data_IF_566325779875
#
_entry.id   IF_566325779875
#
_cell.length_a   1.000
_cell.length_b   1.000
_cell.length_c   1.000
_cell.angle_alpha   90.00
_cell.angle_beta   90.00
_cell.angle_gamma   90.00
#
_symmetry.space_group_name_H-M   'P 1'
#
loop_
_entity.id
_entity.type
_entity.pdbx_description
1 polymer ?
#
# COMPACT_ATOMS: atom_id res chain seq x y z
N UNK A 1 7.36 -2.34 -65.48
CA UNK A 1 6.09 -1.88 -64.90
C UNK A 1 5.67 -2.61 -63.96
N UNK A 2 6.18 -3.91 -64.29
CA UNK A 2 6.05 -4.70 -62.75
C UNK A 2 7.00 -4.95 -61.44
N UNK A 3 8.18 -3.85 -61.99
CA UNK A 3 9.06 -3.67 -60.65
C UNK A 3 8.44 -2.96 -59.22
N UNK A 4 7.90 -1.64 -60.59
CA UNK A 4 6.82 -0.77 -59.41
C UNK A 4 5.46 -1.31 -58.98
N UNK A 5 5.16 -2.00 -59.18
CA UNK A 5 3.78 -2.99 -58.50
C UNK A 5 4.05 -3.93 -57.45
N UNK A 6 5.33 -4.17 -57.94
CA UNK A 6 6.03 -5.27 -56.54
C UNK A 6 6.68 -4.27 -55.19
N UNK A 7 6.56 -3.09 -55.66
CA UNK A 7 7.36 -1.94 -54.55
C UNK A 7 6.24 -1.30 -53.57
N UNK A 8 4.87 -1.11 -54.36
CA UNK A 8 4.11 -0.82 -53.81
C UNK A 8 3.21 -1.52 -53.09
N UNK A 9 2.83 -2.63 -53.02
CA UNK A 9 2.62 -4.11 -52.64
C UNK A 9 3.61 -4.21 -51.08
N UNK A 10 4.92 -4.16 -51.29
CA UNK A 10 5.86 -4.50 -50.34
C UNK A 10 5.51 -3.13 -49.04
N UNK A 11 5.42 -1.54 -49.89
CA UNK A 11 5.53 -0.64 -49.27
C UNK A 11 4.10 -0.54 -48.32
N UNK A 12 2.71 -0.82 -49.04
CA UNK A 12 1.81 -0.77 -48.10
C UNK A 12 2.06 -2.46 -47.25
N UNK A 13 2.36 -3.07 -47.27
CA UNK A 13 2.35 -4.12 -46.46
C UNK A 13 3.30 -4.05 -45.01
N UNK A 14 4.40 -2.97 -44.99
CA UNK A 14 5.23 -2.71 -44.03
C UNK A 14 4.58 -1.34 -43.43
N UNK A 15 3.84 -0.87 -44.61
CA UNK A 15 2.88 0.14 -43.72
C UNK A 15 1.66 -0.33 -42.55
N UNK A 16 1.41 -1.84 -43.12
CA UNK A 16 0.26 -2.08 -42.17
C UNK A 16 0.72 -2.91 -41.04
N UNK A 17 2.33 -3.36 -41.38
CA UNK A 17 2.93 -4.15 -40.48
C UNK A 17 3.42 -2.87 -39.22
N UNK A 18 3.82 -1.59 -39.30
CA UNK A 18 4.05 -0.24 -38.55
C UNK A 18 2.93 -0.28 -37.73
N UNK A 19 2.11 -0.30 -38.30
CA UNK A 19 0.01 0.07 -37.67
C UNK A 19 -0.16 -0.75 -36.28
N UNK A 20 -0.09 -2.20 -37.10
CA UNK A 20 -0.18 -3.14 -36.08
C UNK A 20 0.67 -3.50 -35.08
N UNK A 21 2.07 -3.15 -35.41
CA UNK A 21 3.37 -2.88 -33.97
C UNK A 21 2.65 -1.08 -33.32
N UNK A 22 2.38 -0.40 -33.50
CA UNK A 22 1.52 0.66 -32.95
C UNK A 22 0.80 0.26 -31.98
N UNK A 23 -0.46 -0.60 -32.35
CA UNK A 23 -1.73 -1.37 -31.48
C UNK A 23 -1.21 -1.67 -30.35
N UNK A 24 -0.16 -2.90 -30.94
CA UNK A 24 0.18 -3.36 -29.61
C UNK A 24 1.06 -2.67 -28.92
N UNK A 25 1.94 -1.65 -28.95
CA UNK A 25 2.50 -1.16 -28.32
C UNK A 25 1.38 -0.22 -26.99
N UNK A 26 0.25 0.29 -27.92
CA UNK A 26 -0.38 1.10 -26.96
C UNK A 26 -1.26 -0.05 -26.22
N UNK A 27 -1.65 -1.31 -26.54
CA UNK A 27 -2.55 -1.96 -25.62
C UNK A 27 -1.23 -2.69 -24.99
N UNK A 28 0.05 -3.05 -24.74
CA UNK A 28 1.15 -2.90 -23.69
C UNK A 28 0.93 -2.17 -22.58
N UNK A 29 1.27 -0.78 -23.11
CA UNK A 29 1.50 0.17 -22.23
C UNK A 29 0.38 0.72 -21.37
N UNK A 30 -1.17 0.16 -21.83
CA UNK A 30 -2.17 0.15 -21.28
C UNK A 30 -2.29 -1.10 -20.23
N UNK A 31 -2.07 -2.19 -20.77
CA UNK A 31 -1.74 -3.31 -19.80
C UNK A 31 -0.45 -3.18 -18.67
N UNK A 32 0.18 -2.56 -18.67
CA UNK A 32 1.63 -1.72 -17.94
C UNK A 32 0.99 -0.70 -16.74
N UNK A 33 -0.09 0.05 -16.91
CA UNK A 33 -0.71 0.74 -16.28
C UNK A 33 -1.76 0.68 -15.14
N UNK A 34 -2.51 -0.43 -16.05
CA UNK A 34 -3.40 -1.55 -15.16
C UNK A 34 -2.62 -2.42 -13.91
N UNK A 35 -1.56 -2.98 -14.60
CA UNK A 35 -0.86 -3.45 -13.48
C UNK A 35 -0.05 -2.75 -12.27
N UNK A 36 0.36 -1.88 -12.89
CA UNK A 36 0.97 -0.68 -11.43
C UNK A 36 -0.26 0.15 -10.87
N UNK A 37 -1.76 0.09 -11.34
CA UNK A 37 -2.46 0.62 -10.55
C UNK A 37 -3.25 0.22 -9.60
N UNK A 38 -2.91 -1.50 -9.93
CA UNK A 38 -3.11 -2.25 -8.90
C UNK A 38 -2.00 -2.08 -8.06
N UNK A 39 -1.00 -2.38 -8.37
CA UNK A 39 -0.08 -2.29 -7.54
C UNK A 39 -0.09 -1.31 -6.03
N UNK A 40 -0.35 0.02 -6.95
CA UNK A 40 -0.73 1.51 -5.89
C UNK A 40 -1.57 1.24 -5.10
N UNK A 41 -2.72 0.48 -5.19
CA UNK A 41 -4.13 0.57 -4.72
C UNK A 41 -3.74 -0.91 -3.57
N UNK A 42 -2.49 -1.74 -3.77
CA UNK A 42 -2.26 -2.55 -2.60
C UNK A 42 -1.29 -1.96 -1.69
N UNK A 43 -0.61 -1.08 -2.58
CA UNK A 43 0.22 -0.20 -1.48
C UNK A 43 -0.28 0.36 -0.97
N UNK A 44 -1.14 1.48 -1.15
CA UNK A 44 -2.42 2.20 0.07
C UNK A 44 -2.70 0.93 0.54
N UNK A 45 -3.39 0.07 0.48
CA UNK A 45 -4.25 -0.82 1.70
C UNK A 45 -3.22 -1.15 2.82
N UNK A 46 -1.57 -2.05 2.18
CA UNK A 46 -0.63 -1.74 3.30
C UNK A 46 -0.10 -1.19 4.11
N UNK A 47 -0.60 0.37 3.42
CA UNK A 47 0.42 1.55 4.43
C UNK A 47 -0.69 2.00 5.47
N UNK A 48 -2.44 1.58 5.16
CA UNK A 48 -3.19 2.00 5.94
C UNK A 48 -3.14 1.08 6.87
N UNK A 49 -3.29 -0.32 6.87
CA UNK A 49 -3.14 -1.35 7.73
C UNK A 49 -1.49 -1.32 8.45
N UNK A 50 -0.35 -0.66 7.84
CA UNK A 50 0.36 -0.40 8.65
C UNK A 50 0.65 1.09 9.62
N UNK A 51 -0.61 1.76 9.73
CA UNK A 51 -0.66 3.02 9.97
C UNK A 51 -1.70 2.05 11.10
N UNK A 52 -2.39 1.69 11.49
CA UNK A 52 -3.02 0.95 12.20
C UNK A 52 -2.49 0.12 13.59
N UNK A 53 -1.52 -0.82 12.88
CA UNK A 53 -0.58 -1.67 13.49
C UNK A 53 0.22 -0.82 14.62
N UNK A 54 0.82 0.89 14.08
CA UNK A 54 1.77 1.52 14.71
C UNK A 54 1.16 2.14 15.55
N UNK A 55 -0.49 2.41 15.75
CA UNK A 55 -1.25 3.19 16.77
C UNK A 55 -1.05 2.14 17.90
N UNK A 56 -1.59 1.06 17.65
CA UNK A 56 -2.04 -0.53 18.50
C UNK A 56 -0.52 -0.50 19.41
N UNK A 57 0.99 -0.66 18.52
CA UNK A 57 1.89 -0.82 18.89
C UNK A 57 2.34 0.35 20.13
N UNK A 58 2.14 1.49 19.38
CA UNK A 58 2.14 3.09 20.67
C UNK A 58 1.52 2.43 21.56
N UNK A 59 0.05 2.30 21.37
CA UNK A 59 -1.05 2.12 22.71
C UNK A 59 -0.42 1.19 23.69
N UNK A 60 0.13 -0.15 23.30
CA UNK A 60 0.95 -1.33 24.29
C UNK A 60 2.04 -0.58 24.74
N UNK A 61 2.81 -0.03 23.81
CA UNK A 61 4.10 0.59 24.62
C UNK A 61 3.55 1.77 25.77
N UNK A 62 3.01 2.53 25.73
CA UNK A 62 2.58 3.08 26.64
C UNK A 62 1.90 2.75 27.76
N UNK A 63 0.74 1.72 27.41
CA UNK A 63 -0.04 0.58 28.59
C UNK A 63 1.32 0.03 29.55
N UNK A 64 2.30 -0.63 28.66
CA UNK A 64 3.57 -1.26 29.59
C UNK A 64 4.53 -0.46 30.06
N UNK A 65 4.68 1.22 29.72
CA UNK A 65 5.36 2.53 30.13
C UNK A 65 4.35 2.50 31.57
N UNK A 66 2.83 2.77 31.74
CA UNK A 66 2.57 3.13 32.43
C UNK A 66 2.66 2.25 33.54
N UNK A 67 2.22 0.63 33.51
CA UNK A 67 2.41 -0.50 34.17
C UNK A 67 3.51 -0.47 34.84
N UNK A 68 4.74 -0.06 34.15
CA UNK A 68 6.31 0.07 34.88
C UNK A 68 6.54 1.29 35.57
N UNK A 69 5.49 2.45 35.22
CA UNK A 69 6.14 3.84 36.17
C UNK A 69 4.85 3.37 37.60
N UNK A 70 3.76 2.93 37.46
CA UNK A 70 2.91 2.77 38.90
C UNK A 70 4.00 1.36 39.84
N UNK A 71 4.59 0.40 39.08
CA UNK A 71 5.34 -0.04 39.72
C UNK A 71 6.47 0.58 40.62
N UNK A 72 7.00 1.11 40.07
CA UNK A 72 8.24 2.31 40.60
C UNK A 72 7.75 3.04 41.46
N UNK A 73 6.52 3.75 41.24
CA UNK A 73 6.19 4.46 42.35
C UNK A 73 5.36 3.75 43.28
N UNK A 74 5.05 2.34 43.20
CA UNK A 74 4.52 1.66 44.53
C UNK A 74 5.93 1.08 45.57
N UNK A 75 6.67 0.40 44.24
CA UNK A 75 7.79 -0.11 45.00
C UNK A 75 9.02 1.14 45.90
N UNK A 76 9.05 2.17 45.21
CA UNK A 76 10.18 2.78 45.38
C UNK A 76 9.84 4.27 46.13
N UNK A 77 8.73 4.38 46.15
CA UNK A 77 8.09 6.23 46.30
C UNK A 77 6.86 5.32 47.74
N UNK A 78 6.71 4.24 47.56
CA UNK A 78 5.68 4.34 48.95
C UNK A 78 4.04 4.68 48.52
N UNK A 79 3.79 4.61 46.83
CA UNK A 79 2.73 5.86 46.77
C UNK A 79 1.70 4.84 46.65
N UNK A 80 0.75 4.96 47.55
CA UNK A 80 -0.64 4.03 47.46
C UNK A 80 -1.52 4.99 46.41
N UNK A 81 -2.31 4.11 45.26
CA UNK A 81 -2.97 4.52 44.47
C UNK A 81 -4.29 3.99 45.15
N UNK A 82 -5.18 5.03 45.17
CA UNK A 82 -6.92 4.80 45.59
C UNK A 82 -7.33 3.68 44.60
N UNK A 83 -7.85 2.59 45.41
CA UNK A 83 -8.61 1.54 44.31
C UNK A 83 -9.20 1.73 43.84
N UNK A 84 -9.36 1.34 42.54
CA UNK A 84 -10.17 1.29 41.48
C UNK A 84 -11.89 1.65 42.47
N UNK A 85 -12.85 2.41 42.08
CA UNK A 85 -13.69 2.98 42.53
C UNK A 85 -14.13 1.41 42.73
N UNK A 86 -14.81 0.71 43.85
CA UNK A 86 -15.46 -0.59 44.11
C UNK A 86 -16.23 -0.34 45.20
N UNK A 87 -17.68 0.83 45.25
CA UNK A 87 -19.04 1.20 46.15
C UNK A 87 -18.89 2.20 45.95
N UNK A 88 -19.99 2.12 44.60
CA UNK A 88 -21.10 3.06 44.40
C UNK A 88 -22.32 2.56 43.23
N UNK A 89 -22.78 1.33 44.34
CA UNK A 89 -24.05 0.92 43.65
C UNK A 89 -24.47 0.43 45.42
N UNK A 90 -24.99 1.62 46.02
CA UNK A 90 -25.93 1.35 47.19
C UNK A 90 -27.68 0.77 46.24
#
# INVERSE_FOLDING_TARGET
MQLRRVYLGLMSFLLLMVFVSALFLVDGANAVRKANQSIGLLHKAYDDELENYSRLRLELGALTSLSRIERIAVEELNMTFPDKIYGLVD
#
